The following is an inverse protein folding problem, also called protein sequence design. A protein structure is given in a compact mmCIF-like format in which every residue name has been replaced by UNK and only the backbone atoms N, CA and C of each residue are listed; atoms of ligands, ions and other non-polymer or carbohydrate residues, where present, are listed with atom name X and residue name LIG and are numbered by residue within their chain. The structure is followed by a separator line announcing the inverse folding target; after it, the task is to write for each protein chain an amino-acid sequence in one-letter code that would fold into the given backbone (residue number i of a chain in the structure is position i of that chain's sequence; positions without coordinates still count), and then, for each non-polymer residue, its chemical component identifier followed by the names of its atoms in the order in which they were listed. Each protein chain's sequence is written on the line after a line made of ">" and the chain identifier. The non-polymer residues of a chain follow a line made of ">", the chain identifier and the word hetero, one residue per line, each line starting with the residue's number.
data_IF_084232841951
#
_entry.id   IF_084232841951
#
_cell.length_a   1.000
_cell.length_b   1.000
_cell.length_c   1.000
_cell.angle_alpha   90.00
_cell.angle_beta   90.00
_cell.angle_gamma   90.00
#
_symmetry.space_group_name_H-M   'P 1'
#
loop_
_entity.id
_entity.type
_entity.pdbx_description
1 polymer ?
#
# COMPACT_ATOMS: atom_id res chain seq x y z
N UNK A 1 -53.17 -49.64 4.97
CA UNK A 1 -52.69 -51.09 5.02
C UNK A 1 -51.27 -51.80 5.51
N UNK A 2 -50.92 -51.76 6.77
CA UNK A 2 -51.22 -52.93 7.90
C UNK A 2 -50.73 -53.94 7.04
N UNK A 3 -49.17 -54.48 8.04
CA UNK A 3 -48.80 -54.87 8.93
C UNK A 3 -47.70 -55.36 8.59
N UNK A 4 -46.58 -55.37 9.89
CA UNK A 4 -46.27 -56.34 10.57
C UNK A 4 -45.53 -57.27 10.64
N UNK A 5 -44.49 -57.89 11.06
CA UNK A 5 -44.45 -59.01 12.34
C UNK A 5 -43.43 -59.64 11.71
N UNK A 6 -42.19 -60.49 12.42
CA UNK A 6 -41.90 -61.44 13.69
C UNK A 6 -40.24 -61.47 13.15
N UNK A 7 -39.30 -61.27 14.44
CA UNK A 7 -39.22 -62.10 15.79
C UNK A 7 -38.73 -63.22 15.90
N UNK A 8 -37.26 -63.42 16.14
CA UNK A 8 -36.66 -64.65 17.21
C UNK A 8 -35.93 -65.65 16.73
N UNK A 9 -34.81 -65.90 17.01
CA UNK A 9 -34.17 -66.45 18.14
C UNK A 9 -32.99 -66.82 17.89
N UNK A 10 -31.76 -67.05 18.47
CA UNK A 10 -30.93 -68.08 19.27
C UNK A 10 -29.59 -68.44 18.12
N UNK A 11 -28.63 -68.71 18.44
CA UNK A 11 -27.91 -68.87 19.91
C UNK A 11 -26.51 -70.16 19.77
N UNK A 12 -25.63 -69.54 19.83
CA UNK A 12 -24.38 -70.14 20.00
C UNK A 12 -23.26 -69.25 20.47
N UNK A 13 -22.03 -70.25 21.14
CA UNK A 13 -21.51 -69.17 21.76
C UNK A 13 -20.05 -70.19 21.67
N UNK A 14 -18.61 -69.16 21.78
CA UNK A 14 -17.80 -69.57 22.19
C UNK A 14 -16.51 -69.60 21.32
N UNK A 15 -15.53 -68.73 21.96
CA UNK A 15 -14.12 -68.49 21.81
C UNK A 15 -13.37 -68.15 20.96
N UNK A 16 -12.40 -66.59 21.55
CA UNK A 16 -11.69 -66.45 22.21
C UNK A 16 -10.39 -66.07 20.57
N UNK A 17 -9.90 -65.00 20.64
CA UNK A 17 -8.71 -64.68 20.19
C UNK A 17 -8.47 -62.84 20.52
N UNK A 18 -7.58 -62.19 21.19
CA UNK A 18 -7.23 -61.44 21.48
C UNK A 18 -6.00 -61.13 19.93
N UNK A 19 -6.90 -59.67 19.45
CA UNK A 19 -5.71 -58.87 18.98
C UNK A 19 -5.83 -57.67 19.12
N UNK A 20 -4.49 -57.30 18.83
CA UNK A 20 -4.19 -55.50 19.49
C UNK A 20 -4.87 -54.99 18.80
N UNK A 21 -5.86 -53.87 19.00
CA UNK A 21 -6.23 -52.67 18.56
C UNK A 21 -5.23 -51.59 18.50
N UNK A 22 -4.51 -51.08 17.13
CA UNK A 22 -4.00 -50.29 16.58
C UNK A 22 -5.36 -49.30 16.60
N UNK A 23 -5.37 -48.19 17.46
CA UNK A 23 -6.45 -47.23 17.17
C UNK A 23 -5.50 -46.03 16.16
N UNK A 24 -5.91 -45.92 15.16
CA UNK A 24 -5.34 -45.12 14.12
C UNK A 24 -5.99 -43.64 14.88
N UNK A 25 -5.07 -43.07 15.67
CA UNK A 25 -5.50 -41.56 15.78
C UNK A 25 -5.26 -40.63 14.10
N UNK A 26 -6.63 -40.67 13.63
CA UNK A 26 -6.81 -39.49 12.71
C UNK A 26 -5.95 -38.13 13.51
N UNK A 27 -5.00 -37.58 13.33
CA UNK A 27 -4.27 -36.27 13.77
C UNK A 27 -4.91 -35.64 12.56
N UNK A 28 -6.28 -35.10 12.64
CA UNK A 28 -6.68 -33.48 11.53
C UNK A 28 -5.94 -33.20 11.94
N UNK A 29 -4.81 -32.31 11.26
CA UNK A 29 -3.89 -31.01 10.65
C UNK A 29 -4.76 -30.47 10.44
N UNK A 30 -5.61 -29.47 11.32
CA UNK A 30 -6.56 -28.05 11.59
C UNK A 30 -5.60 -27.61 11.24
N UNK A 31 -5.35 -26.91 10.03
CA UNK A 31 -4.73 -25.68 9.48
C UNK A 31 -5.91 -24.59 9.79
N UNK A 32 -5.53 -24.21 11.09
CA UNK A 32 -5.91 -22.89 11.34
C UNK A 32 -4.87 -21.94 10.56
N UNK A 33 -5.81 -21.54 9.62
CA UNK A 33 -5.21 -20.24 9.01
C UNK A 33 -5.45 -18.86 10.20
N UNK A 34 -4.35 -19.28 10.80
CA UNK A 34 -4.63 -17.85 11.62
C UNK A 34 -4.53 -16.44 10.93
N UNK A 35 -5.15 -15.90 10.73
CA UNK A 35 -5.73 -14.92 10.73
C UNK A 35 -4.32 -13.67 10.60
N UNK A 36 -3.66 -13.70 9.66
CA UNK A 36 -2.44 -12.64 10.22
C UNK A 36 -2.45 -11.45 11.04
N UNK A 37 -2.67 -11.47 12.16
CA UNK A 37 -2.52 -10.10 12.92
C UNK A 37 -1.42 -9.21 11.96
N UNK A 38 -1.75 -8.19 11.79
CA UNK A 38 -1.13 -7.05 10.83
C UNK A 38 -0.57 -6.55 12.09
N UNK A 39 0.32 -6.01 12.20
CA UNK A 39 0.62 -4.98 13.13
C UNK A 39 0.05 -3.87 13.60
N UNK A 40 -1.00 -3.37 14.75
CA UNK A 40 -1.11 -2.94 15.30
C UNK A 40 -0.27 -1.72 15.18
N UNK A 41 -1.16 -0.30 15.18
CA UNK A 41 -0.55 0.87 15.26
C UNK A 41 0.80 1.52 16.05
N UNK A 42 -0.05 1.15 17.77
CA UNK A 42 0.98 1.41 18.66
C UNK A 42 2.29 0.13 18.31
N UNK A 43 2.28 -0.71 17.34
CA UNK A 43 3.25 -1.55 17.51
C UNK A 43 3.81 -0.86 16.24
N UNK A 44 3.69 -0.45 15.36
CA UNK A 44 4.06 0.45 14.11
C UNK A 44 4.57 1.33 14.27
N UNK A 45 4.17 2.62 15.01
CA UNK A 45 4.72 3.56 15.80
C UNK A 45 6.20 3.27 16.20
N UNK A 46 6.29 2.09 17.48
CA UNK A 46 7.20 1.87 18.04
C UNK A 46 8.57 1.26 17.10
N UNK A 47 8.42 0.57 16.17
CA UNK A 47 9.32 0.36 15.28
C UNK A 47 9.97 1.99 14.01
N UNK A 48 9.33 2.88 14.01
CA UNK A 48 9.71 4.16 13.45
C UNK A 48 11.04 4.64 13.74
N UNK A 49 12.12 4.49 12.79
CA UNK A 49 12.98 5.28 12.56
C UNK A 49 13.18 6.85 11.86
N UNK A 50 13.88 7.51 12.29
CA UNK A 50 14.64 8.60 11.40
C UNK A 50 15.71 8.94 10.89
N UNK A 51 16.02 9.39 9.61
CA UNK A 51 17.48 9.92 9.52
C UNK A 51 17.18 11.17 9.10
N UNK A 52 18.29 11.74 9.25
CA UNK A 52 18.69 13.24 8.80
C UNK A 52 18.94 13.49 7.53
N UNK A 53 18.33 14.34 6.90
CA UNK A 53 18.63 14.76 5.50
C UNK A 53 18.87 16.38 5.41
N UNK A 54 19.12 16.96 4.04
CA UNK A 54 18.95 18.42 3.78
C UNK A 54 17.41 18.48 3.86
N UNK A 55 16.70 17.80 3.60
CA UNK A 55 14.96 18.00 3.28
C UNK A 55 14.32 17.78 4.83
N UNK A 56 15.00 17.88 5.89
CA UNK A 56 14.79 17.15 7.03
C UNK A 56 14.94 15.81 7.65
N UNK A 57 13.87 15.65 8.68
CA UNK A 57 13.99 14.24 9.50
C UNK A 57 13.30 13.42 8.82
N UNK A 58 13.28 12.56 8.32
CA UNK A 58 12.66 11.95 7.64
C UNK A 58 12.56 10.71 8.15
N UNK A 59 10.83 10.56 8.93
CA UNK A 59 10.56 9.69 9.44
C UNK A 59 10.23 7.66 8.54
N UNK A 60 10.75 6.60 8.64
CA UNK A 60 10.05 5.40 8.00
C UNK A 60 10.75 4.42 8.86
N UNK A 61 10.00 2.98 8.72
CA UNK A 61 9.19 1.81 8.91
C UNK A 61 10.59 0.66 8.48
N UNK A 62 11.02 0.32 9.11
CA UNK A 62 12.00 -0.86 8.08
C UNK A 62 11.98 -2.24 8.92
N UNK A 63 11.61 -3.61 8.23
CA UNK A 63 11.78 -4.74 8.60
C UNK A 63 12.58 -5.76 7.89
N UNK A 64 12.83 -7.22 8.30
CA UNK A 64 13.67 -7.72 7.67
C UNK A 64 14.95 -7.28 7.14
N UNK A 65 15.76 -8.10 6.45
CA UNK A 65 17.14 -8.04 6.14
C UNK A 65 17.54 -8.13 4.54
N UNK A 66 18.63 -8.03 4.19
CA UNK A 66 19.02 -8.54 2.80
C UNK A 66 18.78 -7.26 2.14
N UNK A 67 18.69 -7.53 0.67
CA UNK A 67 18.29 -6.42 -0.28
C UNK A 67 17.07 -5.68 -0.22
N UNK A 68 16.78 -4.76 -0.46
CA UNK A 68 16.12 -3.37 0.14
C UNK A 68 15.14 -3.66 -0.80
N UNK A 69 13.31 -3.52 -0.42
CA UNK A 69 12.40 -3.30 -0.91
C UNK A 69 11.55 -1.94 -0.19
N UNK A 70 11.65 -1.01 -1.42
CA UNK A 70 10.88 0.29 -0.92
C UNK A 70 10.13 0.51 -1.41
N UNK A 71 8.77 1.08 -0.14
CA UNK A 71 7.52 1.12 -0.29
C UNK A 71 7.26 2.86 -0.42
N UNK A 72 6.18 2.95 -1.28
CA UNK A 72 5.69 4.67 -1.46
C UNK A 72 4.36 4.51 -1.24
N UNK A 73 3.85 5.28 -0.54
CA UNK A 73 2.39 5.39 -0.16
C UNK A 73 1.56 6.27 -0.65
N UNK A 74 0.34 6.84 -0.57
CA UNK A 74 -0.35 7.43 -1.79
C UNK A 74 -0.79 8.47 -0.57
N UNK A 75 -1.26 9.55 -0.99
CA UNK A 75 -1.80 10.85 -0.29
C UNK A 75 -3.13 10.44 0.26
N UNK A 76 -3.80 11.20 1.17
CA UNK A 76 -2.71 11.76 1.93
C UNK A 76 -2.48 10.81 3.48
N UNK A 77 -2.48 9.77 2.72
CA UNK A 77 -1.32 8.35 3.70
C UNK A 77 0.03 8.18 4.18
N UNK A 78 0.31 7.44 5.12
CA UNK A 78 2.30 7.12 4.74
C UNK A 78 2.06 5.86 5.32
N UNK A 79 3.06 5.31 5.54
CA UNK A 79 4.13 4.41 5.77
C UNK A 79 3.25 3.21 6.18
N UNK A 80 2.46 3.11 7.06
CA UNK A 80 1.19 2.40 7.98
C UNK A 80 0.35 1.73 6.65
N UNK A 81 -0.04 2.09 5.35
CA UNK A 81 -0.37 1.94 4.18
C UNK A 81 0.16 0.26 4.04
N UNK A 82 1.41 0.36 4.42
CA UNK A 82 2.04 -0.87 3.95
C UNK A 82 2.41 -1.98 4.78
N UNK A 83 1.49 -1.98 6.15
CA UNK A 83 1.77 -2.63 7.29
C UNK A 83 2.25 -4.04 6.79
N UNK A 84 0.65 -4.34 5.76
CA UNK A 84 0.33 -5.64 5.63
C UNK A 84 1.24 -6.69 4.94
N UNK A 85 1.94 -5.70 4.12
CA UNK A 85 2.89 -5.98 2.59
C UNK A 85 4.08 -5.94 3.31
N UNK A 86 4.60 -5.44 4.91
CA UNK A 86 5.94 -5.14 5.41
C UNK A 86 6.16 -6.53 6.20
N UNK A 87 4.69 -7.00 6.55
CA UNK A 87 4.71 -8.39 7.44
C UNK A 87 5.46 -9.46 6.46
N UNK A 88 4.70 -9.58 5.31
CA UNK A 88 4.91 -10.97 4.70
C UNK A 88 5.92 -10.55 3.72
N UNK A 89 6.46 -9.56 3.11
CA UNK A 89 7.32 -9.33 2.76
C UNK A 89 8.89 -9.23 3.84
N UNK A 90 8.89 -9.20 4.54
CA UNK A 90 10.60 -9.45 5.65
C UNK A 90 11.20 -10.12 5.16
N UNK A 91 10.70 -11.29 5.37
CA UNK A 91 11.15 -13.06 5.42
C UNK A 91 12.38 -12.83 4.11
N UNK A 92 11.92 -12.13 3.00
CA UNK A 92 12.28 -12.33 1.84
C UNK A 92 13.52 -10.56 1.64
N UNK A 93 13.25 -9.49 1.89
CA UNK A 93 13.61 -8.21 1.63
C UNK A 93 14.17 -7.52 2.92
N UNK A 94 14.96 -6.36 2.85
CA UNK A 94 14.71 -5.34 3.94
C UNK A 94 13.99 -4.47 3.47
N UNK A 95 12.43 -4.34 3.76
CA UNK A 95 11.48 -3.86 3.61
C UNK A 95 11.47 -2.11 4.16
N UNK A 96 10.98 -1.29 3.70
CA UNK A 96 11.73 -0.12 4.02
C UNK A 96 10.22 0.78 3.54
N UNK A 97 9.43 1.08 4.50
CA UNK A 97 8.38 2.85 4.15
C UNK A 97 9.20 4.03 4.74
N UNK A 98 9.16 4.66 4.05
CA UNK A 98 9.59 6.15 4.29
C UNK A 98 8.45 6.63 4.09
N UNK A 99 7.69 7.70 5.06
CA UNK A 99 6.64 8.64 5.20
C UNK A 99 7.31 9.89 4.25
N UNK A 100 6.43 10.12 3.49
CA UNK A 100 6.97 10.88 2.17
C UNK A 100 6.72 13.00 3.01
N UNK A 101 7.67 13.75 2.23
CA UNK A 101 7.27 15.28 2.81
C UNK A 101 5.98 15.72 2.84
N UNK A 102 5.78 16.57 3.86
CA UNK A 102 4.38 16.98 4.77
C UNK A 102 3.27 16.11 4.89
N UNK A 103 3.81 14.27 4.71
CA UNK A 103 3.20 13.73 5.36
C UNK A 103 3.75 12.59 6.31
N UNK A 104 2.53 11.76 7.14
CA UNK A 104 2.92 11.18 8.28
C UNK A 104 4.05 11.90 8.85
N UNK A 105 4.78 11.57 9.51
CA UNK A 105 5.41 11.85 10.37
C UNK A 105 7.08 12.36 10.26
N UNK A 106 7.47 12.23 8.98
CA UNK A 106 7.98 13.52 8.57
C UNK A 106 8.61 14.74 9.06
N UNK A 107 9.33 15.15 9.23
CA UNK A 107 9.43 16.61 10.06
C UNK A 107 10.75 17.33 8.44
N UNK A 108 9.59 18.27 8.02
CA UNK A 108 10.20 19.17 7.01
C UNK A 108 10.93 20.46 7.11
N UNK A 109 12.47 20.51 6.43
CA UNK A 109 13.33 21.39 6.90
C UNK A 109 12.15 22.60 6.56
N UNK A 110 12.54 23.82 6.95
CA UNK A 110 11.38 25.28 7.07
C UNK A 110 12.19 25.51 5.24
N UNK A 111 11.02 26.72 4.66
CA UNK A 111 11.32 26.35 3.32
C UNK A 111 11.29 25.49 2.11
N UNK A 112 11.60 24.50 2.82
CA UNK A 112 11.61 23.46 2.16
C UNK A 112 10.53 22.88 0.99
N UNK A 113 10.21 22.68 -0.52
CA UNK A 113 9.47 22.13 -1.12
C UNK A 113 8.94 21.02 -0.96
N UNK A 114 7.89 20.46 -1.13
CA UNK A 114 7.14 19.11 -0.80
C UNK A 114 6.52 18.62 -2.41
N UNK A 115 6.38 19.18 -2.89
CA UNK A 115 5.76 18.63 -4.34
C UNK A 115 6.99 16.95 -4.90
N UNK A 116 6.59 16.24 -5.80
CA UNK A 116 6.37 15.15 -6.34
C UNK A 116 8.86 15.15 -6.50
N UNK A 117 9.16 16.33 -7.09
CA UNK A 117 10.12 16.47 -7.30
C UNK A 117 11.03 16.33 -5.99
N UNK A 118 10.44 17.38 -5.54
CA UNK A 118 10.91 17.57 -3.63
C UNK A 118 11.12 15.84 -3.54
N UNK A 119 9.94 15.21 -3.39
CA UNK A 119 10.28 13.75 -3.21
C UNK A 119 10.87 13.01 -3.80
N UNK A 120 11.08 12.92 -5.11
CA UNK A 120 12.86 12.35 -5.59
C UNK A 120 13.44 12.57 -4.96
N UNK A 121 14.05 13.71 -5.17
CA UNK A 121 15.15 14.35 -4.23
C UNK A 121 15.84 13.88 -3.34
N UNK A 122 14.63 13.96 -2.10
CA UNK A 122 13.94 13.39 -1.04
C UNK A 122 15.04 11.49 -0.76
N UNK A 123 14.21 10.73 -1.56
CA UNK A 123 14.07 9.62 -1.80
C UNK A 123 16.15 9.59 -2.16
N UNK A 124 16.59 10.10 -2.91
CA UNK A 124 18.28 9.71 -3.46
C UNK A 124 18.66 10.54 -1.93
N UNK A 125 18.61 11.11 -1.69
CA UNK A 125 19.24 11.81 -0.67
C UNK A 125 19.05 10.93 0.98
N UNK A 126 18.24 10.25 1.06
CA UNK A 126 17.20 9.22 1.69
C UNK A 126 17.89 7.49 1.22
N UNK A 127 18.59 7.44 0.32
CA UNK A 127 19.29 6.30 -0.05
C UNK A 127 20.84 6.69 0.23
N UNK A 128 21.62 7.16 0.31
CA UNK A 128 22.59 7.80 0.48
C UNK A 128 23.21 7.84 1.96
N UNK A 129 21.75 8.24 2.44
CA UNK A 129 21.98 8.31 4.30
C UNK A 129 22.33 6.98 4.68
N UNK A 130 21.54 6.18 4.27
CA UNK A 130 21.08 4.72 4.62
C UNK A 130 22.06 3.65 3.67
N UNK A 131 22.86 4.60 2.68
CA UNK A 131 24.00 3.28 2.50
C UNK A 131 23.12 2.47 1.24
N UNK A 132 22.29 2.67 0.57
CA UNK A 132 21.33 1.71 0.05
C UNK A 132 21.76 2.01 -1.62
N UNK A 133 22.28 1.33 -2.03
CA UNK A 133 23.03 1.40 -3.61
C UNK A 133 21.13 1.40 -4.67
N UNK A 134 20.80 0.38 -4.46
CA UNK A 134 19.30 -0.02 -5.44
C UNK A 134 18.79 -0.50 -4.55
N UNK A 135 16.79 -0.41 -4.89
CA UNK A 135 15.75 -0.71 -4.58
C UNK A 135 15.17 -1.65 -4.99
N UNK A 136 14.33 -2.76 -4.67
CA UNK A 136 13.01 -3.56 -5.22
C UNK A 136 11.51 -2.14 -5.51
N UNK A 137 11.29 -1.19 -6.03
CA UNK A 137 10.35 -0.06 -5.59
C UNK A 137 8.97 -0.93 -5.92
N UNK A 138 8.17 -0.70 -4.84
CA UNK A 138 6.94 -0.80 -4.49
C UNK A 138 5.96 0.54 -4.24
N UNK A 139 4.92 1.17 -5.19
CA UNK A 139 4.34 2.27 -5.29
C UNK A 139 2.50 2.58 -5.46
N UNK A 140 2.29 3.17 -4.93
CA UNK A 140 0.85 3.18 -5.01
C UNK A 140 0.33 4.72 -5.41
N UNK A 141 -1.04 5.07 -5.73
CA UNK A 141 -1.45 6.43 -5.88
C UNK A 141 -0.20 7.47 -5.95
N UNK A 142 -0.37 8.69 -5.63
CA UNK A 142 0.78 9.73 -5.87
C UNK A 142 2.27 9.47 -5.57
N UNK A 143 2.26 8.43 -4.56
CA UNK A 143 3.58 7.79 -4.32
C UNK A 143 4.19 6.62 -5.85
N UNK A 144 3.18 6.32 -7.20
CA UNK A 144 3.44 5.82 -8.01
C UNK A 144 4.07 7.28 -9.39
N UNK A 145 3.57 8.02 -9.22
CA UNK A 145 4.28 9.30 -9.69
C UNK A 145 5.51 9.50 -9.65
N UNK A 146 5.79 9.52 -8.04
CA UNK A 146 6.90 9.76 -7.51
C UNK A 146 8.08 8.67 -8.04
N UNK A 147 7.35 7.17 -8.11
CA UNK A 147 8.35 6.18 -8.84
C UNK A 147 8.61 5.89 -10.19
N UNK A 148 7.79 6.74 -10.97
CA UNK A 148 7.79 6.86 -12.15
C UNK A 148 8.66 7.68 -12.29
N UNK A 149 8.69 8.83 -11.59
CA UNK A 149 10.25 10.09 -11.51
C UNK A 149 11.53 9.12 -11.27
N UNK A 150 11.31 8.54 -10.57
CA UNK A 150 12.50 8.08 -9.45
C UNK A 150 13.11 6.91 -10.75
N UNK A 151 12.15 6.25 -11.67
CA UNK A 151 12.87 5.39 -12.58
C UNK A 151 13.22 5.97 -13.77
N UNK A 152 12.65 7.15 -13.87
CA UNK A 152 12.88 8.00 -15.11
C UNK A 152 14.30 8.58 -15.24
N UNK A 153 14.50 8.94 -13.87
CA UNK A 153 15.60 10.16 -13.79
C UNK A 153 16.64 9.18 -13.10
N UNK A 154 16.77 8.08 -12.40
CA UNK A 154 17.69 7.60 -11.76
C UNK A 154 17.34 5.85 -11.79
N UNK A 155 17.21 4.79 -13.11
CA UNK A 155 16.97 4.01 -13.62
C UNK A 155 17.72 3.05 -12.69
N UNK A 156 19.40 3.19 -13.07
CA UNK A 156 20.41 2.97 -12.09
C UNK A 156 19.63 2.45 -10.03
N UNK A 157 19.18 3.06 -9.89
CA UNK A 157 18.72 3.15 -8.47
C UNK A 157 17.99 2.07 -8.12
N UNK A 158 16.88 1.69 -8.94
CA UNK A 158 15.65 0.54 -8.80
C UNK A 158 16.34 -0.50 -9.43
N UNK A 159 16.15 -1.76 -9.30
CA UNK A 159 16.10 -3.26 -9.37
C UNK A 159 14.96 -3.71 -10.40
N UNK A 160 13.87 -3.33 -9.73
CA UNK A 160 12.23 -3.66 -10.24
C UNK A 160 11.28 -2.66 -10.00
N UNK A 161 10.59 -2.69 -10.37
CA UNK A 161 8.96 -1.82 -10.14
C UNK A 161 7.78 -2.51 -10.10
N UNK A 162 7.04 -2.44 -9.04
CA UNK A 162 5.78 -2.72 -8.76
C UNK A 162 4.85 -1.75 -8.28
N UNK A 163 3.75 -0.85 -9.22
CA UNK A 163 2.67 -0.36 -9.67
C UNK A 163 1.78 -0.37 -9.57
N UNK A 164 1.06 0.12 -8.48
CA UNK A 164 -0.49 0.17 -8.40
C UNK A 164 -1.49 1.18 -8.54
N UNK A 165 -2.65 0.99 -8.83
CA UNK A 165 -3.73 2.39 -8.66
C UNK A 165 -2.86 4.03 -8.90
N UNK A 166 -2.55 4.31 -9.75
CA UNK A 166 -1.56 5.75 -10.09
C UNK A 166 -1.81 6.84 -10.80
N UNK A 167 -1.15 8.07 -11.13
CA UNK A 167 -0.88 8.77 -11.71
C UNK A 167 -0.12 8.51 -12.91
N UNK A 168 -0.76 8.96 -14.00
CA UNK A 168 -0.39 8.40 -15.57
C UNK A 168 0.03 9.61 -16.18
N UNK A 169 0.77 10.07 -16.90
CA UNK A 169 1.15 11.48 -17.70
C UNK A 169 -0.28 11.78 -18.44
N UNK A 170 -1.38 11.07 -18.83
CA UNK A 170 -2.51 11.55 -19.56
C UNK A 170 -3.45 11.85 -18.44
N UNK A 171 -3.39 11.41 -17.36
CA UNK A 171 -4.69 11.22 -16.21
C UNK A 171 -3.75 11.83 -14.74
N UNK A 172 -2.97 13.02 -14.65
CA UNK A 172 -2.13 13.82 -13.78
C UNK A 172 -2.22 15.26 -13.74
N UNK A 173 -2.90 16.09 -12.66
CA UNK A 173 -3.43 15.46 -11.82
C UNK A 173 -5.02 14.57 -12.14
N UNK A 174 -5.47 13.79 -11.63
CA UNK A 174 -6.70 13.18 -11.25
C UNK A 174 -7.87 14.15 -11.36
N UNK A 175 -8.82 14.09 -12.03
CA UNK A 175 -9.89 14.71 -11.85
C UNK A 175 -10.48 15.11 -10.01
N UNK A 176 -10.38 13.79 -9.77
CA UNK A 176 -10.98 14.29 -8.48
C UNK A 176 -10.67 14.86 -7.12
N UNK A 177 -8.74 14.63 -7.89
CA UNK A 177 -7.80 16.14 -7.11
C UNK A 177 -7.90 17.50 -6.82
N UNK A 178 -8.53 18.18 -7.99
CA UNK A 178 -9.64 19.18 -8.04
C UNK A 178 -10.23 19.74 -7.53
N UNK A 179 -10.83 19.39 -6.46
CA UNK A 179 -11.56 20.36 -5.35
C UNK A 179 -10.58 19.96 -4.27
N UNK A 180 -9.96 19.47 -4.00
CA UNK A 180 -8.84 19.33 -3.24
C UNK A 180 -7.88 20.64 -2.85
N UNK A 181 -7.28 20.72 -4.54
CA UNK A 181 -6.49 21.73 -4.49
C UNK A 181 -7.16 22.83 -4.70
N UNK A 182 -7.90 23.59 -4.94
CA UNK A 182 -9.07 24.46 -4.48
C UNK A 182 -9.55 24.74 -3.36
N UNK A 183 -9.33 23.52 -2.61
CA UNK A 183 -9.12 23.50 -1.21
C UNK A 183 -8.41 24.56 -0.76
N UNK A 184 -7.21 23.30 -0.72
CA UNK A 184 -5.90 23.60 -0.29
C UNK A 184 -5.28 24.80 -0.68
N UNK A 185 -6.15 25.63 -1.82
CA UNK A 185 -5.46 27.34 -1.74
C UNK A 185 -6.26 27.87 -1.15
N UNK A 186 -7.09 27.73 -0.67
CA UNK A 186 -7.91 28.51 0.40
C UNK A 186 -7.54 28.35 1.88
N UNK A 187 -6.82 26.68 1.89
CA UNK A 187 -6.31 26.55 3.18
C UNK A 187 -7.27 25.97 4.17
N UNK A 188 -8.07 25.24 2.99
CA UNK A 188 -9.83 24.94 4.33
C UNK A 188 -9.48 23.17 3.56
N UNK A 189 -8.73 22.52 3.08
CA UNK A 189 -8.75 21.02 2.73
C UNK A 189 -8.51 20.29 4.01
N UNK A 190 -7.59 20.70 4.90
CA UNK A 190 -7.18 19.67 6.03
C UNK A 190 -8.76 19.89 6.86
N UNK A 191 -9.05 21.04 7.45
CA UNK A 191 -10.22 21.42 8.44
C UNK A 191 -11.43 21.08 7.65
N UNK A 192 -11.71 20.71 6.34
CA UNK A 192 -12.70 20.82 5.94
C UNK A 192 -13.11 19.12 5.68
N UNK A 193 -11.95 18.35 5.12
CA UNK A 193 -12.12 17.15 5.07
C UNK A 193 -11.20 16.07 6.22
N UNK A 194 -9.73 16.20 6.50
CA UNK A 194 -9.15 15.54 7.11
C UNK A 194 -9.54 15.60 8.72
N UNK A 195 -9.31 16.73 9.17
CA UNK A 195 -10.33 16.53 10.62
C UNK A 195 -11.41 16.00 10.46
N UNK A 196 -12.44 16.43 10.22
CA UNK A 196 -13.72 16.04 10.03
C UNK A 196 -13.83 14.33 9.94
N UNK A 197 -12.76 13.44 9.16
CA UNK A 197 -12.68 12.66 8.88
C UNK A 197 -12.35 11.35 9.91
N UNK A 198 -11.32 12.16 10.69
CA UNK A 198 -10.45 11.97 11.60
C UNK A 198 -11.24 11.81 12.98
N UNK A 199 -12.13 12.89 13.52
CA UNK A 199 -12.91 12.93 14.29
C UNK A 199 -14.34 12.60 14.57
N UNK A 200 -14.61 11.98 13.05
CA UNK A 200 -15.60 10.95 12.62
C UNK A 200 -15.77 9.96 11.95
N UNK A 201 -15.37 8.49 12.10
CA UNK A 201 -14.78 7.32 11.47
C UNK A 201 -16.09 6.60 10.71
N UNK A 202 -17.40 7.40 11.10
CA UNK A 202 -18.42 6.76 10.30
C UNK A 202 -18.82 7.73 9.09
N UNK A 203 -18.13 8.68 9.14
CA UNK A 203 -17.87 10.00 8.24
C UNK A 203 -16.75 9.58 7.10
N UNK A 204 -15.81 9.12 7.66
CA UNK A 204 -14.72 8.89 6.89
C UNK A 204 -14.64 7.41 6.12
N UNK A 205 -15.65 6.77 6.43
CA UNK A 205 -16.11 5.33 5.48
C UNK A 205 -17.07 5.93 4.89
N UNK A 206 -18.05 6.61 4.63
CA UNK A 206 -18.89 7.14 3.82
C UNK A 206 -18.48 6.98 2.47
N UNK A 207 -19.98 7.01 1.26
CA UNK A 207 -19.35 7.03 0.48
C UNK A 207 -18.33 8.63 -0.13
N UNK A 208 -18.88 9.67 0.44
CA UNK A 208 -17.80 10.41 -0.01
C UNK A 208 -16.58 11.04 0.93
N UNK A 209 -16.86 9.84 1.83
CA UNK A 209 -15.63 10.30 2.75
C UNK A 209 -14.16 9.36 2.12
N UNK A 210 -12.83 9.21 2.11
CA UNK A 210 -11.83 8.47 2.29
C UNK A 210 -12.06 7.30 2.13
N UNK A 211 -13.23 6.47 2.84
CA UNK A 211 -13.39 4.94 2.83
C UNK A 211 -14.45 4.39 1.71
N UNK A 212 -15.30 5.36 1.56
CA UNK A 212 -16.04 4.87 -0.21
C UNK A 212 -15.59 5.41 -1.35
N UNK A 213 -14.38 6.59 -1.43
CA UNK A 213 -14.17 6.90 -2.46
C UNK A 213 -12.73 5.46 -2.58
N UNK A 214 -12.07 4.93 -1.78
CA UNK A 214 -10.98 4.91 -2.40
C UNK A 214 -10.67 2.63 -1.55
N UNK A 215 -11.75 2.47 -0.97
CA UNK A 215 -11.49 0.83 -0.33
C UNK A 215 -12.59 0.51 -0.61
N UNK A 216 -12.81 -0.45 -1.42
CA UNK A 216 -13.96 -2.06 -1.78
C UNK A 216 -14.56 -2.28 -0.36
N UNK A 217 -13.79 -2.35 1.00
CA UNK A 217 -14.38 -3.18 2.05
C UNK A 217 -15.01 -1.79 2.67
N UNK A 218 -16.16 -1.56 3.07
CA UNK A 218 -16.72 -0.77 4.10
C UNK A 218 -16.06 -0.55 5.03
N UNK A 219 -15.46 -1.28 6.21
CA UNK A 219 -15.06 -1.54 7.25
C UNK A 219 -13.70 -1.13 7.11
N UNK A 220 -13.34 -0.63 5.85
CA UNK A 220 -11.62 0.03 5.57
C UNK A 220 -12.00 1.96 5.34
N UNK A 221 -11.11 2.71 5.77
CA UNK A 221 -9.70 2.12 6.77
C UNK A 221 -10.27 1.87 7.85
N UNK A 222 -9.85 1.13 8.53
CA UNK A 222 -10.12 0.93 10.20
C UNK A 222 -10.11 2.39 11.15
N UNK A 223 -10.36 2.19 11.99
CA UNK A 223 -10.41 3.56 12.86
C UNK A 223 -9.46 3.97 13.47
N UNK A 224 -8.21 3.10 13.77
CA UNK A 224 -6.89 3.10 13.75
C UNK A 224 -5.96 3.51 12.98
N UNK A 225 -6.03 3.12 11.65
CA UNK A 225 -5.39 3.59 10.03
C UNK A 225 -5.80 4.98 10.22
N UNK A 226 -7.27 5.40 10.43
CA UNK A 226 -7.68 6.96 9.80
C UNK A 226 -6.99 7.87 11.48
N UNK A 227 -6.58 7.15 12.10
CA UNK A 227 -6.11 8.12 13.48
C UNK A 227 -4.72 8.32 13.39
N UNK A 228 -3.91 6.96 12.66
CA UNK A 228 -2.64 6.69 12.13
C UNK A 228 -2.57 7.76 10.95
N UNK A 229 -3.02 8.17 9.86
CA UNK A 229 -3.17 8.68 8.78
C UNK A 229 -3.28 10.10 9.17
N UNK A 230 -4.19 10.59 9.68
CA UNK A 230 -4.79 12.17 9.35
C UNK A 230 -4.29 12.83 11.65
N UNK A 231 -4.35 11.99 12.01
CA UNK A 231 -3.49 12.33 13.29
C UNK A 231 -2.44 14.01 13.39
N UNK A 232 -0.71 13.10 12.55
CA UNK A 232 -0.16 14.13 12.12
C UNK A 232 -0.25 15.01 10.96
N UNK A 233 -1.43 14.93 10.42
CA UNK A 233 -1.37 16.19 9.07
C UNK A 233 -2.09 17.34 10.05
N UNK A 234 -3.39 16.50 11.08
CA UNK A 234 -4.35 17.89 11.77
C UNK A 234 -3.66 18.28 13.24
N UNK A 235 -2.36 17.95 13.18
CA UNK A 235 -2.05 18.55 14.60
C UNK A 235 -1.47 19.75 14.89
N UNK A 236 -0.84 20.52 14.12
CA UNK A 236 -0.51 22.23 14.16
C UNK A 236 -0.98 22.36 12.79
N UNK A 237 -0.91 24.26 12.95
CA UNK A 237 -1.08 25.03 11.63
C UNK A 237 0.08 24.85 11.07
N UNK A 238 1.44 24.76 11.20
CA UNK A 238 2.26 24.13 9.91
C UNK A 238 1.92 22.77 9.56
N UNK A 239 1.43 21.88 10.59
CA UNK A 239 1.65 20.81 9.57
C UNK A 239 0.16 20.47 8.06
N UNK A 240 -0.94 21.48 8.43
CA UNK A 240 -1.95 21.67 7.37
C UNK A 240 -1.30 22.28 6.41
N UNK A 241 -0.42 23.47 6.44
CA UNK A 241 -0.16 24.30 5.53
C UNK A 241 1.00 23.41 5.00
N UNK A 242 1.89 22.42 5.27
CA UNK A 242 2.68 21.53 4.75
C UNK A 242 1.78 20.84 3.18
N UNK A 243 0.44 20.08 4.22
CA UNK A 243 -0.19 19.42 3.27
C UNK A 243 -0.93 20.06 2.46
N UNK A 244 -1.33 21.10 2.55
CA UNK A 244 -1.89 22.15 1.44
C UNK A 244 -1.19 22.46 0.43
N UNK A 245 0.26 22.62 0.67
CA UNK A 245 1.47 22.98 -0.03
C UNK A 245 1.85 21.92 -0.97
N UNK A 246 1.83 20.88 -0.62
CA UNK A 246 1.73 19.08 -1.45
C UNK A 246 0.62 19.05 -2.25
N UNK A 247 -0.66 19.13 -2.18
CA UNK A 247 -2.06 19.42 -2.51
C UNK A 247 -1.75 20.45 -4.08
N UNK A 248 -1.50 21.55 -3.79
CA UNK A 248 -1.16 22.49 -4.88
C UNK A 248 -0.38 22.29 -5.52
N UNK A 249 0.79 21.82 -5.10
CA UNK A 249 2.00 21.34 -6.07
C UNK A 249 1.82 20.32 -7.09
N UNK A 250 0.62 19.56 -6.79
CA UNK A 250 -0.12 18.48 -8.06
C UNK A 250 -0.84 18.93 -9.33
N UNK A 251 -1.07 20.29 -8.85
CA UNK A 251 -1.87 21.16 -10.06
C UNK A 251 -1.11 21.25 -11.05
N UNK A 252 0.30 21.21 -11.24
CA UNK A 252 0.65 21.04 -12.31
C UNK A 252 1.38 19.31 -12.77
N UNK A 253 0.94 18.85 -13.94
CA UNK A 253 1.11 17.31 -14.13
C UNK A 253 2.98 17.43 -14.15
N UNK A 254 3.07 16.68 -12.99
CA UNK A 254 4.52 16.20 -12.77
C UNK A 254 5.20 15.33 -13.38
N UNK A 255 4.40 14.41 -14.46
CA UNK A 255 4.70 13.62 -15.28
C UNK A 255 5.02 14.27 -16.71
N UNK A 256 4.34 15.21 -17.03
CA UNK A 256 4.60 15.77 -18.15
C UNK A 256 6.06 15.75 -19.19
N UNK A 257 5.92 14.80 -20.07
CA UNK A 257 7.18 14.26 -20.96
C UNK A 257 8.02 13.07 -20.27
N UNK A 258 7.29 12.78 -19.32
CA UNK A 258 7.66 10.83 -18.86
C UNK A 258 7.68 10.11 -19.70
N UNK A 259 6.89 9.98 -20.97
CA UNK A 259 6.54 8.92 -21.91
C UNK A 259 7.77 8.83 -22.59
N UNK A 260 8.97 9.54 -22.94
CA UNK A 260 10.31 8.76 -23.53
C UNK A 260 11.35 8.49 -22.63
N UNK A 261 11.42 8.98 -21.44
CA UNK A 261 12.30 7.97 -20.56
C UNK A 261 11.75 6.61 -20.18
N UNK A 262 10.54 6.61 -20.12
CA UNK A 262 9.85 5.51 -19.41
C UNK A 262 10.01 4.25 -20.67
N UNK A 263 9.94 4.65 -22.20
CA UNK A 263 9.60 3.82 -22.78
C UNK A 263 11.55 3.17 -23.22
N UNK A 264 12.21 3.87 -23.16
CA UNK A 264 13.78 3.39 -22.76
C UNK A 264 14.06 2.92 -21.70
N UNK A 265 13.03 3.27 -20.21
CA UNK A 265 13.75 2.56 -18.78
C UNK A 265 13.74 0.73 -19.23
N UNK A 266 14.64 -0.21 -18.56
CA UNK A 266 14.95 -1.41 -18.92
C UNK A 266 14.77 -2.43 -17.84
N UNK A 267 13.91 -1.57 -16.40
CA UNK A 267 13.81 -1.85 -14.94
C UNK A 267 12.33 -2.15 -15.66
N UNK A 268 12.32 -3.89 -14.82
CA UNK A 268 11.30 -4.79 -14.83
C UNK A 268 9.82 -4.32 -14.23
N UNK A 269 9.34 -3.70 -15.06
CA UNK A 269 7.65 -3.60 -14.02
C UNK A 269 6.53 -3.82 -14.35
N UNK A 270 6.42 -4.07 -12.87
CA UNK A 270 4.73 -5.09 -12.87
C UNK A 270 3.74 -3.88 -12.66
N UNK A 271 2.66 -3.75 -12.90
CA UNK A 271 1.41 -2.99 -12.66
C UNK A 271 0.20 -3.88 -12.52
N UNK A 272 -0.34 -3.64 -11.12
CA UNK A 272 -1.27 -4.25 -10.59
C UNK A 272 -2.82 -3.35 -10.26
N UNK A 273 -3.56 -3.39 -10.68
CA UNK A 273 -4.96 -2.37 -10.78
C UNK A 273 -6.15 -2.98 -10.28
N UNK A 274 -6.58 -1.89 -9.20
CA UNK A 274 -8.30 -2.16 -8.95
C UNK A 274 -9.19 -1.76 -10.36
N UNK A 275 -10.25 -2.71 -10.19
CA UNK A 275 -10.96 -2.14 -11.52
C UNK A 275 -12.32 -1.13 -11.17
N UNK A 276 -12.28 -1.12 -9.95
CA UNK A 276 -13.60 -0.48 -9.07
C UNK A 276 -12.85 1.04 -8.84
N UNK A 277 -11.57 1.49 -9.40
CA UNK A 277 -11.08 2.50 -9.06
C UNK A 277 -11.99 3.67 -9.80
N UNK A 278 -12.00 5.18 -9.30
CA UNK A 278 -12.80 5.91 -9.12
C UNK A 278 -11.83 7.27 -9.68
N UNK A 279 -10.93 7.29 -8.81
CA UNK A 279 -9.87 8.48 -8.61
C UNK A 279 -9.36 8.95 -9.84
N UNK A 280 -8.69 7.55 -10.55
CA UNK A 280 -7.52 7.27 -11.47
C UNK A 280 -8.88 6.40 -12.89
N UNK A 281 -8.17 7.20 -14.15
CA UNK A 281 -8.29 6.36 -15.23
C UNK A 281 -8.36 5.12 -15.39
N UNK A 282 -9.52 4.43 -15.87
CA UNK A 282 -9.19 2.91 -15.67
C UNK A 282 -8.49 2.82 -17.14
N UNK A 283 -7.98 3.48 -18.08
CA UNK A 283 -7.03 3.55 -19.32
C UNK A 283 -5.51 3.24 -18.78
N UNK A 284 -5.24 3.84 -17.24
CA UNK A 284 -4.00 4.28 -16.82
C UNK A 284 -3.32 2.56 -17.54
N UNK A 285 -3.81 1.51 -16.46
CA UNK A 285 -2.58 0.21 -16.79
C UNK A 285 -2.56 -0.13 -18.20
N UNK A 286 -3.37 0.25 -19.23
CA UNK A 286 -3.06 -0.13 -20.34
C UNK A 286 -2.12 0.73 -21.20
N UNK A 287 -1.95 2.78 -20.41
CA UNK A 287 -1.00 3.44 -20.55
C UNK A 287 0.15 3.29 -20.41
N UNK A 288 0.44 2.93 -19.00
CA UNK A 288 1.48 2.46 -18.42
C UNK A 288 2.48 0.83 -18.95
N UNK A 289 1.42 0.07 -19.43
CA UNK A 289 1.75 -1.09 -20.14
C UNK A 289 2.86 -1.07 -21.44
N UNK A 290 1.51 0.17 -22.38
CA UNK A 290 2.46 0.03 -23.38
C UNK A 290 3.86 1.49 -23.23
N UNK A 291 3.82 1.83 -21.82
CA UNK A 291 4.88 2.90 -21.88
C UNK A 291 6.26 2.35 -21.46
N UNK A 292 5.89 1.47 -20.59
CA UNK A 292 7.67 1.20 -20.29
C UNK A 292 7.96 -0.08 -21.00
N UNK A 293 8.85 0.31 -21.33
CA UNK A 293 10.00 -0.85 -22.15
C UNK A 293 9.89 -1.88 -22.03
N UNK A 294 10.19 -2.22 -20.37
CA UNK A 294 10.25 -3.69 -19.97
C UNK A 294 9.42 -3.93 -19.29
N UNK A 295 7.97 -3.61 -19.12
CA UNK A 295 6.60 -4.12 -18.81
C UNK A 295 6.71 -5.62 -18.81
N UNK A 296 6.30 -6.46 -17.46
CA UNK A 296 6.04 -7.34 -16.90
C UNK A 296 4.47 -7.64 -16.99
N UNK A 297 3.67 -6.35 -17.73
CA UNK A 297 2.09 -6.60 -17.47
C UNK A 297 1.45 -6.43 -16.62
N UNK A 298 -0.04 -6.63 -17.02
CA UNK A 298 -0.66 -5.65 -15.76
C UNK A 298 -2.11 -6.83 -15.81
N UNK A 299 -2.12 -7.24 -14.07
CA UNK A 299 -2.94 -8.02 -13.79
C UNK A 299 -4.09 -6.98 -12.49
N UNK A 300 -5.42 -7.54 -13.48
CA UNK A 300 -6.50 -6.15 -13.00
C UNK A 300 -7.62 -7.32 -11.74
N UNK A 301 -7.37 -6.37 -11.08
CA UNK A 301 -7.85 -7.18 -9.28
C UNK A 301 -9.62 -6.45 -9.48
N UNK A 302 -10.32 -7.54 -9.42
CA UNK A 302 -12.05 -6.78 -9.52
C UNK A 302 -12.30 -6.90 -8.47
N UNK A 303 -13.38 -5.52 -8.66
CA UNK A 303 -13.91 -4.51 -7.71
C UNK A 303 -13.04 -4.06 -6.43
N UNK A 304 -11.86 -4.31 -6.49
CA UNK A 304 -10.55 -3.01 -5.61
C UNK A 304 -10.67 -1.51 -6.13
N UNK A 305 -10.49 -0.87 -4.99
CA UNK A 305 -10.68 0.08 -5.14
C UNK A 305 -9.21 0.87 -5.22
N UNK A 306 -8.89 1.99 -5.22
CA UNK A 306 -7.06 2.65 -5.04
C UNK A 306 -6.32 2.15 -4.15
N UNK A 307 -6.73 2.02 -2.73
CA UNK A 307 -6.09 1.61 -1.95
C UNK A 307 -6.22 0.37 -1.57
N UNK A 308 -6.70 -0.34 -2.43
CA UNK A 308 -6.81 -1.80 -2.32
C UNK A 308 -5.21 -2.80 -1.78
N UNK A 309 -3.69 -1.95 -1.83
CA UNK A 309 -2.94 -2.84 -1.32
C UNK A 309 -3.13 -2.71 0.44
N UNK A 310 -3.57 -2.37 0.93
CA UNK A 310 -3.99 -2.05 2.13
C UNK A 310 -5.04 -3.45 2.69
N UNK A 311 -6.01 -3.44 1.73
CA UNK A 311 -7.21 -4.41 2.22
C UNK A 311 -6.33 -5.77 1.78
N UNK A 312 -5.39 -5.85 0.71
CA UNK A 312 -5.13 -7.53 -0.02
C UNK A 312 -3.83 -6.98 -0.14
N UNK A 313 -2.64 -6.99 1.02
CA UNK A 313 -1.60 -7.26 1.12
C UNK A 313 -0.55 -8.21 0.82
N UNK A 314 -1.40 -9.63 0.72
CA UNK A 314 -1.22 -10.94 0.15
C UNK A 314 -1.00 -10.92 -1.49
N UNK A 315 -1.84 -10.01 -2.32
CA UNK A 315 -1.38 -9.82 -3.63
C UNK A 315 -0.17 -8.92 -3.69
N UNK A 316 -0.09 -7.64 -3.39
CA UNK A 316 1.28 -7.39 -3.20
C UNK A 316 2.35 -8.09 -2.95
N UNK A 317 2.16 -9.54 -1.74
CA UNK A 317 3.20 -10.43 -1.23
C UNK A 317 4.00 -11.09 -2.66
N UNK A 318 2.40 -11.38 -3.55
CA UNK A 318 2.77 -12.95 -4.43
C UNK A 318 2.99 -11.96 -5.49
N UNK A 319 2.66 -10.36 -6.11
CA UNK A 319 3.35 -9.74 -7.10
C UNK A 319 4.85 -9.70 -6.96
N UNK A 320 5.50 -8.91 -6.05
CA UNK A 320 6.16 -8.23 -5.55
C UNK A 320 7.33 -9.73 -5.68
N UNK A 321 6.95 -10.59 -4.89
CA UNK A 321 7.71 -11.89 -4.85
C UNK A 321 8.09 -12.53 -6.72
N UNK A 322 7.23 -12.79 -7.04
CA UNK A 322 7.37 -13.29 -8.81
C UNK A 322 7.65 -12.11 -9.59
N UNK A 323 7.91 -10.45 -9.16
CA UNK A 323 9.17 -10.06 -9.75
C UNK A 323 10.37 -10.43 -9.26
N UNK A 324 10.36 -10.59 -8.13
CA UNK A 324 11.94 -10.37 -7.76
C UNK A 324 12.24 -12.20 -8.03
N UNK A 325 11.80 -12.67 -8.29
CA UNK A 325 12.29 -14.19 -8.80
C UNK A 325 12.29 -15.37 -7.08
N UNK A 326 11.75 -14.92 -6.67
CA UNK A 326 11.22 -15.49 -5.29
C UNK A 326 9.90 -16.61 -5.22
#
# INVERSE_FOLDING_TARGET
>A
MDRRRFIKDAGGALAGATLAGLTARMFSVGTSIAKDASMDAAAFHRTRRFVRTKFGRIAYVERGSGDVALFLHGFPLNSFQWRGALDRLSPYRRCIAPDFLAMGYTEVAEGQSVGPDAQVAMLVAFFDKLSIPRVDLVANDSGGAVAQLLVARHPQRVRTLLLTNCDTEPDSPPAAMLPVIALSKEGKFVDQWLAPWRADKVRARSKDGIGGMCYADPTHPTDEAIDTYFAPLVSAPSRKALVHAYAIALEKNPLTGIEAPLKRCTVPTRIVWGTADTIFSSAGPDYLDRTFGNSRGVRRLEGSKLFWPEERPEVIAEEARGLWGE
#
